data_IF_377342886636
#
_entry.id   IF_377342886636
#
_cell.length_a   1.000
_cell.length_b   1.000
_cell.length_c   1.000
_cell.angle_alpha   90.00
_cell.angle_beta   90.00
_cell.angle_gamma   90.00
#
_symmetry.space_group_name_H-M   'P 1'
#
loop_
_entity.id
_entity.type
_entity.pdbx_description
1 polymer ?
#
# COMPACT_ATOMS: atom_id res chain seq x y z
N UNK A 1 0.99 -52.92 9.15
CA UNK A 1 -0.47 -51.98 9.65
C UNK A 1 0.49 -51.05 9.88
N UNK A 2 0.54 -49.47 9.08
CA UNK A 2 0.70 -48.37 10.12
C UNK A 2 0.26 -47.41 9.05
N UNK A 3 -0.74 -47.04 9.30
CA UNK A 3 -1.16 -45.59 8.10
C UNK A 3 -0.77 -44.22 8.59
N UNK A 4 -0.31 -43.78 7.96
CA UNK A 4 0.44 -42.50 7.96
C UNK A 4 -0.61 -41.41 7.01
N UNK A 5 -1.06 -41.10 7.69
CA UNK A 5 -2.00 -39.67 7.42
C UNK A 5 -1.39 -38.97 6.84
N UNK A 6 -1.17 -38.55 5.70
CA UNK A 6 -0.33 -37.32 4.84
C UNK A 6 -1.79 -36.31 5.00
N UNK A 7 -1.52 -35.67 5.75
CA UNK A 7 -2.17 -34.31 5.85
C UNK A 7 -1.61 -33.25 4.92
N UNK A 8 -3.08 -33.12 3.44
CA UNK A 8 -2.98 -32.58 2.09
C UNK A 8 -3.44 -31.25 2.84
N UNK A 9 -2.69 -30.04 3.49
CA UNK A 9 -3.40 -28.87 3.37
C UNK A 9 -3.71 -28.24 2.35
N UNK A 10 -5.14 -27.79 2.54
CA UNK A 10 -5.94 -27.42 1.11
C UNK A 10 -6.11 -25.78 1.75
N UNK A 11 -5.25 -25.25 0.51
CA UNK A 11 -5.46 -23.61 1.02
C UNK A 11 -7.21 -23.06 1.42
N UNK A 12 -7.52 -21.99 1.97
CA UNK A 12 -8.66 -21.84 2.16
C UNK A 12 -9.39 -20.98 0.70
N UNK A 13 -10.78 -21.50 0.93
CA UNK A 13 -11.47 -21.30 -0.22
C UNK A 13 -11.46 -19.78 -0.62
N UNK A 14 -11.06 -19.26 -2.04
CA UNK A 14 -11.49 -17.98 -2.63
C UNK A 14 -12.65 -17.16 -2.41
N UNK A 15 -13.57 -17.15 -1.52
CA UNK A 15 -14.89 -16.71 -1.36
C UNK A 15 -14.94 -16.86 0.10
N UNK A 16 -14.50 -16.52 0.91
CA UNK A 16 -14.76 -15.95 2.58
C UNK A 16 -15.41 -14.88 2.80
N UNK A 17 -16.46 -15.01 3.12
CA UNK A 17 -17.14 -12.97 4.17
C UNK A 17 -16.29 -12.04 4.70
N UNK A 18 -16.31 -11.25 4.44
CA UNK A 18 -15.48 -10.04 4.90
C UNK A 18 -15.51 -10.32 6.44
N UNK A 19 -14.23 -10.30 7.06
CA UNK A 19 -14.24 -11.29 8.55
C UNK A 19 -13.72 -9.73 9.68
N UNK A 20 -14.44 -9.01 10.24
CA UNK A 20 -14.31 -8.25 11.49
C UNK A 20 -13.10 -8.45 12.70
N UNK A 21 -12.12 -7.87 13.33
CA UNK A 21 -11.63 -8.09 14.23
C UNK A 21 -11.28 -9.19 15.39
N UNK A 22 -12.03 -10.16 15.25
CA UNK A 22 -12.34 -11.36 16.30
C UNK A 22 -11.47 -12.55 15.71
N UNK A 23 -10.33 -12.71 14.97
CA UNK A 23 -9.86 -13.42 14.34
C UNK A 23 -8.22 -12.95 15.08
N UNK A 24 -8.06 -12.00 15.37
CA UNK A 24 -6.03 -11.75 16.04
C UNK A 24 -6.30 -12.75 16.97
N UNK A 25 -5.44 -14.13 16.77
CA UNK A 25 -4.98 -14.92 17.92
C UNK A 25 -3.71 -14.22 18.48
N UNK A 26 -4.53 -13.91 19.81
CA UNK A 26 -3.14 -13.59 20.99
C UNK A 26 -2.12 -14.85 21.12
N UNK A 27 -0.52 -14.37 21.01
CA UNK A 27 0.34 -15.56 21.33
C UNK A 27 0.44 -15.43 22.55
N UNK A 28 1.01 -16.63 23.62
CA UNK A 28 1.45 -16.98 24.57
C UNK A 28 2.13 -15.74 25.74
N UNK A 29 2.32 -14.71 25.05
CA UNK A 29 2.70 -13.94 25.72
C UNK A 29 2.31 -12.46 25.53
N UNK A 30 1.13 -12.67 25.52
CA UNK A 30 0.37 -11.70 24.89
C UNK A 30 0.52 -10.29 23.71
N UNK A 31 1.54 -10.30 22.82
CA UNK A 31 1.84 -9.97 21.75
C UNK A 31 1.50 -10.51 20.31
N UNK A 32 0.86 -9.89 19.99
CA UNK A 32 -0.21 -9.62 18.48
C UNK A 32 0.47 -9.36 17.54
N UNK A 33 1.58 -11.06 17.11
CA UNK A 33 2.15 -11.24 15.79
C UNK A 33 1.54 -11.43 14.92
N UNK A 34 0.90 -10.34 13.95
CA UNK A 34 0.54 -10.40 13.10
C UNK A 34 0.73 -8.99 11.95
N UNK A 35 0.92 -8.75 11.07
CA UNK A 35 1.07 -7.74 9.93
C UNK A 35 -0.14 -7.07 9.74
N UNK A 36 -0.55 -6.38 10.18
CA UNK A 36 -1.71 -5.29 9.60
C UNK A 36 -1.54 -4.22 9.17
N UNK A 37 -1.98 -4.09 7.82
CA UNK A 37 -2.33 -3.24 7.15
C UNK A 37 -3.62 -2.25 6.78
N UNK A 38 -3.68 -1.00 7.30
CA UNK A 38 -5.00 -0.37 7.38
C UNK A 38 -5.22 0.70 6.25
N UNK A 39 -6.84 0.03 6.23
CA UNK A 39 -7.23 0.64 4.73
C UNK A 39 -8.62 1.54 5.17
N UNK A 40 -8.67 2.77 5.43
CA UNK A 40 -9.65 3.90 5.86
C UNK A 40 -10.61 4.21 4.12
N UNK A 41 -11.35 3.90 4.17
CA UNK A 41 -12.58 4.35 2.83
C UNK A 41 -12.73 5.91 3.01
N UNK A 42 -12.69 6.82 1.79
CA UNK A 42 -13.17 7.91 1.84
C UNK A 42 -13.92 8.53 0.79
N UNK A 43 -14.60 7.33 -0.27
CA UNK A 43 -15.49 7.08 -1.46
C UNK A 43 -16.47 5.96 -1.39
N UNK A 44 -17.47 6.15 -1.14
CA UNK A 44 -18.79 5.02 -1.01
C UNK A 44 -18.92 5.14 -2.53
N UNK A 45 -18.33 4.91 -3.98
CA UNK A 45 -19.53 5.37 -5.00
C UNK A 45 -20.21 3.72 -4.88
N UNK A 46 -21.42 3.65 -4.94
CA UNK A 46 -22.74 2.58 -4.43
C UNK A 46 -22.39 1.88 -5.81
N UNK A 47 -21.33 0.94 -6.46
CA UNK A 47 -21.30 0.56 -7.46
C UNK A 47 -20.39 0.00 -7.92
N UNK A 48 -19.68 -1.39 -7.01
CA UNK A 48 -20.16 -2.46 -6.96
C UNK A 48 -19.37 -3.24 -5.75
N UNK A 49 -19.54 -4.04 -4.91
CA UNK A 49 -19.61 -5.04 -4.14
C UNK A 49 -18.30 -5.42 -4.86
N UNK A 50 -18.30 -5.94 -5.44
CA UNK A 50 -17.00 -6.62 -6.61
C UNK A 50 -15.93 -5.93 -6.95
N UNK A 51 -16.38 -4.51 -6.83
CA UNK A 51 -14.81 -4.14 -7.26
C UNK A 51 -13.53 -3.50 -5.92
N UNK A 52 -14.65 -3.42 -5.00
CA UNK A 52 -13.82 -3.63 -3.54
C UNK A 52 -13.29 -4.69 -3.25
N UNK A 53 -13.68 -5.75 -3.51
CA UNK A 53 -13.01 -7.66 -3.18
C UNK A 53 -12.03 -7.77 -4.44
N UNK A 54 -11.96 -7.26 -5.42
CA UNK A 54 -11.23 -7.25 -6.33
C UNK A 54 -9.98 -6.40 -6.07
N UNK A 55 -9.94 -5.06 -5.75
CA UNK A 55 -9.11 -4.31 -4.90
C UNK A 55 -8.03 -5.07 -3.87
N UNK A 56 -8.94 -5.26 -2.77
CA UNK A 56 -8.55 -5.59 -1.47
C UNK A 56 -7.62 -7.20 -1.68
N UNK A 57 -8.43 -7.90 -2.82
CA UNK A 57 -7.46 -9.25 -3.40
C UNK A 57 -6.13 -8.62 -4.35
N UNK A 58 -6.06 -7.62 -4.94
CA UNK A 58 -5.36 -7.22 -5.40
C UNK A 58 -4.49 -6.74 -4.81
N UNK A 59 -4.72 -5.80 -3.72
CA UNK A 59 -3.77 -5.34 -2.63
C UNK A 59 -2.47 -6.39 -2.23
N UNK A 60 -3.88 -7.55 -1.62
CA UNK A 60 -3.30 -8.96 -1.05
C UNK A 60 -2.08 -9.39 -2.14
N UNK A 61 -2.30 -9.73 -3.04
CA UNK A 61 -1.17 -9.83 -4.06
C UNK A 61 -0.19 -9.76 -4.20
N UNK A 62 -0.03 -8.46 -4.05
CA UNK A 62 1.20 -7.51 -4.61
C UNK A 62 1.77 -7.88 -2.79
N UNK A 63 1.16 -7.25 -1.76
CA UNK A 63 2.07 -7.99 -0.44
C UNK A 63 2.55 -9.51 -0.72
N UNK A 64 1.82 -10.23 -1.03
CA UNK A 64 2.51 -11.64 -0.87
C UNK A 64 3.64 -12.14 -2.05
N UNK A 65 3.26 -11.45 -3.23
CA UNK A 65 4.44 -11.25 -3.69
C UNK A 65 5.59 -10.35 -3.31
N UNK A 66 5.48 -9.30 -2.78
CA UNK A 66 6.03 -8.64 -1.62
C UNK A 66 7.16 -9.72 -0.41
N UNK A 67 6.81 -10.02 0.05
CA UNK A 67 6.77 -11.20 0.86
C UNK A 67 7.24 -12.45 0.36
N UNK A 68 7.67 -12.98 -0.86
CA UNK A 68 8.46 -13.41 -1.56
C UNK A 68 9.32 -14.52 -0.90
N UNK A 69 10.00 -15.84 -1.56
CA UNK A 69 11.11 -16.36 -0.90
C UNK A 69 12.25 -15.65 -0.86
N UNK A 70 13.11 -15.91 -0.40
CA UNK A 70 13.95 -15.35 0.31
C UNK A 70 15.45 -15.79 -0.80
N UNK A 71 15.95 -15.10 -1.31
CA UNK A 71 17.30 -15.26 -2.10
C UNK A 71 18.01 -16.57 -1.73
N UNK A 72 18.25 -17.39 -2.94
CA UNK A 72 18.77 -18.84 -2.77
C UNK A 72 20.31 -18.53 -1.86
N UNK A 73 20.21 -19.16 -0.50
CA UNK A 73 21.10 -18.95 0.36
C UNK A 73 21.38 -18.36 1.20
N UNK A 74 20.16 -17.50 1.52
CA UNK A 74 19.27 -17.04 2.61
C UNK A 74 18.25 -18.38 3.22
N UNK A 75 18.18 -19.47 2.57
CA UNK A 75 17.03 -20.29 3.33
C UNK A 75 17.52 -21.33 4.45
N UNK A 76 18.94 -21.09 4.59
CA UNK A 76 19.34 -21.74 5.93
C UNK A 76 18.31 -21.15 7.35
N UNK A 77 17.23 -22.48 7.42
CA UNK A 77 16.88 -22.31 9.02
C UNK A 77 18.34 -22.15 9.94
N UNK A 78 18.31 -21.56 10.68
CA UNK A 78 18.94 -21.25 11.77
C UNK A 78 17.85 -22.02 13.17
N UNK A 79 18.36 -23.14 13.17
CA UNK A 79 17.51 -23.90 14.42
C UNK A 79 17.83 -23.76 15.70
N UNK A 80 17.41 -23.08 16.68
CA UNK A 80 15.77 -23.78 16.14
C UNK A 80 14.56 -22.45 15.92
N UNK A 81 15.19 -21.41 15.34
CA UNK A 81 14.10 -20.29 15.30
C UNK A 81 12.87 -20.51 13.95
N UNK A 82 11.96 -19.58 14.78
CA UNK A 82 10.83 -20.27 13.89
C UNK A 82 11.26 -19.21 12.06
N UNK A 83 10.59 -19.78 11.41
CA UNK A 83 10.28 -19.39 10.00
C UNK A 83 9.88 -17.88 10.20
N UNK A 84 10.27 -17.02 10.14
CA UNK A 84 10.16 -15.69 10.09
C UNK A 84 8.86 -14.94 9.44
N UNK A 85 9.36 -15.51 7.84
CA UNK A 85 8.75 -15.24 6.62
C UNK A 85 7.07 -15.72 7.17
N UNK A 86 6.92 -17.08 7.30
CA UNK A 86 5.90 -17.89 7.45
C UNK A 86 4.89 -17.37 8.83
N UNK A 87 5.97 -17.16 10.02
CA UNK A 87 4.90 -16.32 10.77
C UNK A 87 4.13 -15.08 10.37
N UNK A 88 5.14 -14.48 9.55
CA UNK A 88 4.73 -12.87 8.70
C UNK A 88 3.51 -13.20 7.75
N UNK A 89 3.67 -14.35 6.85
CA UNK A 89 2.57 -14.42 6.23
C UNK A 89 1.54 -14.76 6.39
N UNK A 90 1.46 -16.27 7.75
CA UNK A 90 0.37 -16.48 8.85
C UNK A 90 -0.12 -15.22 9.56
N UNK A 91 0.51 -13.89 9.62
CA UNK A 91 -0.40 -13.06 10.80
C UNK A 91 -0.62 -11.90 9.45
N UNK A 92 -0.22 -12.07 8.35
CA UNK A 92 -0.48 -10.88 7.21
C UNK A 92 -2.27 -10.68 7.51
N UNK A 93 -2.46 -9.40 7.93
CA UNK A 93 -3.94 -9.42 7.49
C UNK A 93 -4.33 -7.27 7.24
N UNK A 94 -5.31 -7.44 6.21
CA UNK A 94 -5.66 -6.18 5.85
C UNK A 94 -6.82 -6.00 7.02
N UNK A 95 -6.57 -4.39 7.60
CA UNK A 95 -8.01 -4.22 8.65
C UNK A 95 -8.48 -3.22 8.14
N UNK A 96 -9.53 -3.35 7.68
CA UNK A 96 -10.57 -2.55 6.61
C UNK A 96 -11.55 -1.76 7.50
N UNK A 97 -11.32 -0.49 7.53
CA UNK A 97 -11.77 0.30 8.58
C UNK A 97 -13.73 0.88 7.99
N UNK A 98 -14.57 0.74 7.62
CA UNK A 98 -15.84 0.61 6.78
C UNK A 98 -16.45 1.75 7.96
N UNK A 99 -16.61 3.03 7.56
CA UNK A 99 -17.43 4.23 8.73
C UNK A 99 -18.12 4.96 7.28
N UNK A 100 -18.97 4.98 7.51
CA UNK A 100 -19.83 5.85 6.94
C UNK A 100 -19.40 6.89 6.73
N UNK A 101 -19.30 7.67 7.86
CA UNK A 101 -19.25 9.12 8.46
C UNK A 101 -17.68 9.41 7.46
N UNK A 102 -16.72 8.56 6.79
CA UNK A 102 -15.61 9.17 6.27
C UNK A 102 -15.99 9.00 4.70
N UNK A 103 -17.32 8.78 4.39
CA UNK A 103 -17.58 9.05 2.84
C UNK A 103 -17.55 10.90 3.06
N UNK A 104 -16.77 11.28 1.70
CA UNK A 104 -16.44 12.73 1.28
C UNK A 104 -15.64 13.50 2.78
N UNK A 105 -15.11 12.82 3.54
CA UNK A 105 -14.73 12.80 4.78
C UNK A 105 -13.06 14.15 4.18
N UNK A 106 -12.61 15.05 4.69
CA UNK A 106 -12.11 15.26 4.99
C UNK A 106 -10.48 14.84 5.29
N UNK A 107 -9.58 15.00 4.21
CA UNK A 107 -7.79 14.55 5.07
C UNK A 107 -7.81 14.55 6.67
N UNK A 108 -8.09 15.83 6.85
CA UNK A 108 -8.31 16.07 8.65
C UNK A 108 -8.94 14.85 9.56
N UNK A 109 -10.40 14.75 8.98
CA UNK A 109 -11.20 14.01 9.80
C UNK A 109 -10.56 12.71 9.31
N UNK A 110 -10.21 11.72 8.41
CA UNK A 110 -9.74 10.77 8.26
C UNK A 110 -8.74 10.43 9.73
N UNK A 111 -7.56 11.47 8.93
CA UNK A 111 -6.23 11.41 10.00
C UNK A 111 -6.93 10.82 11.05
N UNK A 112 -7.74 12.22 12.00
CA UNK A 112 -8.23 12.03 13.56
C UNK A 112 -9.06 11.21 13.45
N UNK A 113 -9.73 9.87 12.79
CA UNK A 113 -10.02 8.83 13.43
C UNK A 113 -9.16 7.79 13.21
N UNK A 114 -8.40 7.83 12.25
CA UNK A 114 -7.51 6.74 12.74
C UNK A 114 -6.50 6.71 13.50
N UNK A 115 -5.77 8.05 13.89
CA UNK A 115 -5.28 8.50 15.72
C UNK A 115 -6.31 7.79 16.56
N UNK A 116 -7.56 7.92 16.60
CA UNK A 116 -8.86 7.49 17.73
C UNK A 116 -8.44 6.17 17.61
N UNK A 117 -8.58 5.57 16.43
CA UNK A 117 -9.13 4.25 16.58
C UNK A 117 -7.43 3.58 17.00
N UNK A 118 -6.47 3.89 15.89
CA UNK A 118 -5.17 3.15 17.10
C UNK A 118 -4.91 3.58 18.33
N UNK A 119 -5.21 4.34 18.81
CA UNK A 119 -5.03 4.54 20.16
C UNK A 119 -5.86 4.00 21.22
N UNK A 120 -7.09 3.78 20.61
CA UNK A 120 -8.08 3.44 21.27
C UNK A 120 -7.88 1.45 21.28
N UNK A 121 -7.01 1.41 20.53
CA UNK A 121 -6.98 -0.15 20.17
C UNK A 121 -5.95 -0.29 21.27
N UNK A 122 -4.91 0.46 22.10
CA UNK A 122 -3.81 0.49 22.98
C UNK A 122 -2.69 0.39 22.01
N UNK A 123 -2.70 1.21 20.88
CA UNK A 123 -1.06 0.57 19.92
C UNK A 123 -0.74 2.34 20.22
N UNK A 124 0.86 2.18 20.59
CA UNK A 124 1.22 3.40 20.22
C UNK A 124 1.79 4.08 18.94
N UNK A 125 1.62 5.24 18.77
CA UNK A 125 2.32 6.17 17.38
C UNK A 125 3.71 6.00 17.50
N UNK A 126 3.88 6.72 16.77
CA UNK A 126 5.92 7.23 16.39
C UNK A 126 6.98 6.29 17.16
N UNK A 127 6.33 4.94 17.22
CA UNK A 127 7.72 3.79 17.51
C UNK A 127 7.74 3.40 16.53
N UNK A 128 8.52 3.89 14.89
CA UNK A 128 9.00 3.60 14.18
C UNK A 128 7.96 2.72 13.11
N UNK A 129 7.01 2.56 13.83
CA UNK A 129 5.81 1.62 12.90
C UNK A 129 5.21 2.17 12.05
N UNK A 130 5.71 2.03 10.46
CA UNK A 130 4.67 3.11 10.03
C UNK A 130 2.69 2.73 9.42
N UNK A 131 2.91 1.60 9.73
CA UNK A 131 1.22 0.50 10.10
C UNK A 131 0.46 1.41 10.93
N UNK A 132 0.92 2.67 11.84
CA UNK A 132 0.75 3.12 12.82
C UNK A 132 0.26 4.50 12.46
N UNK A 133 0.89 5.09 12.16
CA UNK A 133 1.96 6.59 12.48
C UNK A 133 0.96 7.10 10.85
N UNK A 134 0.96 6.05 9.81
CA UNK A 134 0.33 6.01 8.56
C UNK A 134 -0.96 5.58 8.23
N UNK A 135 -2.15 6.43 7.20
CA UNK A 135 -3.15 5.54 7.14
C UNK A 135 -3.49 5.59 5.70
N UNK A 136 -3.85 3.66 5.02
CA UNK A 136 -3.83 4.17 3.12
C UNK A 136 -5.59 4.20 3.08
N UNK A 137 -5.66 5.05 2.06
CA UNK A 137 -6.33 5.72 1.81
C UNK A 137 -7.23 4.95 0.48
N UNK A 138 -8.07 4.92 0.12
CA UNK A 138 -8.70 4.24 -0.72
C UNK A 138 -9.87 5.49 -1.50
N UNK A 139 -9.80 5.99 -2.38
CA UNK A 139 -10.56 6.92 -3.06
C UNK A 139 -10.63 6.60 -4.42
N UNK A 140 -11.98 6.97 -5.04
CA UNK A 140 -12.45 6.68 -6.00
C UNK A 140 -11.23 6.64 -6.91
N UNK A 141 -10.37 7.11 -7.18
CA UNK A 141 -8.98 7.04 -8.60
C UNK A 141 -8.08 6.23 -8.32
N UNK A 142 -7.89 6.26 -7.01
CA UNK A 142 -7.08 4.88 -6.35
C UNK A 142 -7.38 3.96 -6.87
N UNK A 143 -9.07 3.55 -6.55
CA UNK A 143 -9.37 2.17 -6.71
C UNK A 143 -9.52 1.29 -8.54
N UNK A 144 -10.02 3.03 -9.14
CA UNK A 144 -9.84 2.38 -10.73
C UNK A 144 -8.19 2.45 -11.08
N UNK A 145 -7.49 3.11 -10.34
CA UNK A 145 -5.37 2.64 -10.65
C UNK A 145 -5.57 1.46 -10.29
N UNK A 146 -6.02 0.97 -9.05
CA UNK A 146 -5.81 -0.28 -8.75
C UNK A 146 -6.30 -1.71 -9.51
N UNK A 147 -7.40 -1.34 -9.96
CA UNK A 147 -8.24 -2.32 -10.84
C UNK A 147 -7.24 -2.08 -12.17
N UNK A 148 -6.62 -1.31 -12.98
CA UNK A 148 -6.26 -1.15 -13.68
C UNK A 148 -4.76 -1.28 -13.72
N UNK A 149 -4.57 -1.53 -12.92
CA UNK A 149 -3.00 -2.33 -12.70
C UNK A 149 -2.93 -3.67 -13.03
N UNK A 150 -1.80 -3.76 -13.81
CA UNK A 150 -1.01 -5.26 -14.18
C UNK A 150 -1.30 -6.34 -12.91
N UNK A 151 -0.64 -7.69 -13.20
CA UNK A 151 -0.93 -8.49 -11.49
C UNK A 151 0.12 -8.33 -11.08
N UNK A 152 0.82 -8.84 -10.03
CA UNK A 152 2.25 -8.59 -9.63
C UNK A 152 2.13 -10.03 -9.78
N UNK A 153 3.97 -10.08 -10.99
CA UNK A 153 4.59 -11.22 -10.93
C UNK A 153 5.94 -11.20 -10.21
N UNK A 154 6.39 -12.71 -10.43
CA UNK A 154 7.63 -12.63 -9.70
C UNK A 154 8.73 -12.32 -10.42
N UNK A 155 8.63 -12.14 -11.77
CA UNK A 155 9.57 -12.09 -12.57
C UNK A 155 9.98 -10.34 -12.75
N UNK A 156 10.81 -9.71 -12.77
CA UNK A 156 10.71 -8.39 -13.09
C UNK A 156 10.95 -7.77 -14.44
N UNK A 157 10.66 -9.07 -15.49
CA UNK A 157 10.93 -8.54 -16.90
C UNK A 157 9.92 -7.94 -17.78
N UNK A 158 8.77 -8.21 -17.75
CA UNK A 158 7.95 -7.03 -18.05
C UNK A 158 7.26 -5.88 -17.63
N UNK A 159 7.06 -5.62 -18.67
CA UNK A 159 6.73 -3.91 -18.71
C UNK A 159 5.24 -3.55 -18.37
N UNK A 160 5.11 -3.91 -16.90
CA UNK A 160 3.75 -3.66 -16.48
C UNK A 160 3.49 -2.51 -16.01
N UNK A 161 2.34 -1.87 -15.69
CA UNK A 161 1.71 -1.20 -14.99
C UNK A 161 1.10 -0.84 -13.71
N UNK A 162 1.56 -0.15 -12.79
CA UNK A 162 1.10 -0.53 -11.58
C UNK A 162 1.00 0.78 -10.66
N UNK A 163 -0.50 0.77 -10.65
CA UNK A 163 -1.22 1.71 -9.42
C UNK A 163 -0.63 2.10 -8.51
N UNK A 164 -1.46 2.72 -7.58
CA UNK A 164 -0.97 3.93 -6.07
C UNK A 164 -2.24 3.50 -5.33
N UNK A 165 -1.74 4.10 -4.18
CA UNK A 165 -2.61 4.02 -2.84
C UNK A 165 -2.33 5.34 -2.51
N UNK A 166 -3.22 5.76 -1.97
CA UNK A 166 -2.81 7.21 -0.93
C UNK A 166 -2.33 6.71 0.00
N UNK A 167 -1.74 7.78 0.94
CA UNK A 167 -1.41 7.66 2.52
C UNK A 167 -1.74 8.76 2.96
N UNK A 168 -2.00 8.36 4.17
CA UNK A 168 -1.92 10.28 5.52
C UNK A 168 -1.11 9.67 6.01
N UNK A 169 -0.33 10.97 6.42
CA UNK A 169 0.73 11.01 7.32
C UNK A 169 -0.04 11.46 8.80
N UNK A 170 -0.14 10.90 9.54
CA UNK A 170 -1.13 10.86 11.06
C UNK A 170 -0.16 12.33 11.63
N UNK A 171 0.81 12.59 11.77
CA UNK A 171 1.47 13.49 12.49
C UNK A 171 1.56 15.10 11.54
N UNK A 172 1.26 15.00 10.76
CA UNK A 172 1.27 16.33 9.89
C UNK A 172 0.03 17.11 10.41
N UNK A 173 0.79 18.21 11.04
CA UNK A 173 -0.37 19.71 11.15
C UNK A 173 -0.04 20.79 10.60
N UNK A 174 -0.79 20.88 9.29
CA UNK A 174 -1.02 22.39 8.60
C UNK A 174 -0.57 23.39 9.63
N UNK A 175 -1.03 23.66 10.88
CA UNK A 175 -1.13 24.92 11.93
C UNK A 175 0.11 25.08 12.48
N UNK A 176 1.03 23.48 12.71
CA UNK A 176 2.04 23.83 13.27
C UNK A 176 3.10 24.78 12.75
N UNK A 177 3.66 25.68 14.13
CA UNK A 177 4.29 26.89 13.40
C UNK A 177 5.97 26.83 13.03
N UNK A 178 6.19 25.63 13.50
CA UNK A 178 7.70 24.77 13.10
C UNK A 178 7.56 24.22 11.71
N UNK A 179 5.97 24.13 10.82
CA UNK A 179 5.72 23.51 9.94
C UNK A 179 6.58 23.36 8.67
N UNK A 180 7.90 23.02 8.16
CA UNK A 180 8.89 23.38 7.38
C UNK A 180 8.70 22.93 5.78
N UNK A 181 7.04 22.03 5.34
CA UNK A 181 6.18 21.76 5.11
C UNK A 181 5.78 23.09 3.80
N UNK A 182 6.42 22.90 2.46
CA UNK A 182 5.59 24.27 1.89
C UNK A 182 3.87 24.06 1.84
N UNK A 183 3.54 25.19 1.21
CA UNK A 183 1.93 25.59 1.36
C UNK A 183 1.36 24.71 0.42
N UNK A 184 1.86 23.77 -0.40
CA UNK A 184 0.76 22.60 -1.64
C UNK A 184 0.96 21.13 -0.80
N UNK A 185 1.67 21.18 0.33
CA UNK A 185 2.11 19.81 0.98
C UNK A 185 0.39 19.86 2.17
N UNK A 186 -0.49 18.63 2.05
CA UNK A 186 -1.37 18.57 2.82
C UNK A 186 -1.34 17.42 3.65
N UNK A 187 -0.40 16.54 3.82
CA UNK A 187 0.02 15.34 4.53
C UNK A 187 -0.10 14.23 3.89
N UNK A 188 -0.33 14.21 2.69
CA UNK A 188 -0.84 13.10 1.59
C UNK A 188 0.42 12.75 0.76
N UNK A 189 0.40 11.28 0.78
CA UNK A 189 1.26 10.50 0.19
C UNK A 189 1.04 9.48 -0.98
N UNK A 190 1.72 9.30 -2.00
CA UNK A 190 1.61 7.97 -2.26
C UNK A 190 2.27 6.98 -2.34
N UNK A 191 1.66 5.42 -2.44
CA UNK A 191 2.61 4.41 -2.40
C UNK A 191 2.65 3.38 -3.92
N UNK A 192 3.54 3.23 -4.21
CA UNK A 192 2.94 1.92 -5.81
C UNK A 192 2.61 0.60 -5.18
N UNK A 193 1.77 -0.30 -5.66
CA UNK A 193 1.50 -1.27 -5.02
C UNK A 193 2.77 -2.05 -4.58
N UNK A 194 3.34 -2.51 -5.76
CA UNK A 194 4.46 -2.97 -4.95
C UNK A 194 5.36 -2.54 -4.05
N UNK A 195 4.76 -1.82 -3.56
CA UNK A 195 5.71 -0.97 -2.11
C UNK A 195 5.29 -1.01 -1.42
N UNK A 196 3.83 -1.30 -0.64
CA UNK A 196 3.02 -1.32 -0.15
C UNK A 196 3.74 -1.88 1.25
N UNK A 197 4.13 -3.07 0.97
CA UNK A 197 4.28 -4.44 2.33
C UNK A 197 5.58 -3.56 2.52
N UNK A 198 6.86 -3.07 1.63
CA UNK A 198 7.77 -2.53 2.34
C UNK A 198 8.06 -1.14 3.45
N UNK A 199 7.02 -0.44 2.47
CA UNK A 199 6.34 1.02 3.18
C UNK A 199 6.05 0.38 4.85
N UNK A 200 4.85 -0.75 4.80
CA UNK A 200 4.30 -1.23 6.44
C UNK A 200 5.59 -1.79 7.18
N UNK A 201 6.56 -2.22 6.71
CA UNK A 201 7.66 -2.45 7.44
C UNK A 201 8.76 -2.11 7.72
N UNK A 202 8.76 -0.52 7.31
CA UNK A 202 9.67 0.36 7.09
C UNK A 202 9.42 1.40 6.88
N UNK A 203 9.36 2.55 7.39
CA UNK A 203 9.85 4.27 7.29
C UNK A 203 11.26 4.55 7.84
N UNK A 204 12.50 4.83 7.34
CA UNK A 204 13.52 5.19 8.06
C UNK A 204 13.46 6.52 7.58
N UNK A 205 12.58 7.54 6.86
CA UNK A 205 13.11 8.46 6.12
C UNK A 205 12.18 9.16 6.56
N UNK A 206 10.95 8.79 6.90
CA UNK A 206 9.47 9.59 7.29
C UNK A 206 9.48 10.10 8.73
N UNK A 207 9.63 9.34 9.62
CA UNK A 207 10.06 9.14 10.84
C UNK A 207 11.19 10.02 11.90
N UNK A 208 12.35 10.58 11.21
CA UNK A 208 13.33 11.35 12.17
C UNK A 208 13.26 12.43 11.52
N UNK A 209 12.11 12.81 10.95
CA UNK A 209 11.55 15.04 10.69
C UNK A 209 12.64 14.88 9.90
N UNK A 210 13.52 14.59 9.53
CA UNK A 210 14.88 15.24 8.95
C UNK A 210 14.16 15.59 6.77
N UNK A 211 13.17 15.13 6.57
CA UNK A 211 12.17 15.21 5.75
C UNK A 211 11.93 16.75 5.60
N UNK A 212 12.76 17.77 5.21
CA UNK A 212 12.42 19.38 4.55
C UNK A 212 11.58 19.19 3.33
N UNK A 213 10.31 18.92 3.78
CA UNK A 213 9.22 18.52 2.42
C UNK A 213 8.73 19.79 1.64
N UNK A 214 9.37 21.25 1.95
CA UNK A 214 9.81 22.40 1.39
C UNK A 214 10.57 22.36 0.47
N UNK A 215 11.68 22.20 0.44
CA UNK A 215 12.72 21.55 -0.46
C UNK A 215 12.39 20.33 -2.10
N UNK A 216 11.54 19.92 -2.00
CA UNK A 216 11.48 19.07 -2.40
C UNK A 216 10.52 19.40 -3.61
N UNK A 217 10.30 20.29 -3.41
CA UNK A 217 9.23 20.98 -4.60
C UNK A 217 7.46 21.00 -4.70
N UNK A 218 7.46 20.69 -3.42
CA UNK A 218 6.06 21.14 -3.16
C UNK A 218 5.49 22.36 -2.72
N UNK A 219 6.48 23.04 -3.49
CA UNK A 219 6.06 24.32 -3.67
C UNK A 219 5.58 24.78 -5.01
N UNK A 220 4.95 23.65 -5.70
CA UNK A 220 4.53 23.93 -7.05
C UNK A 220 2.82 23.37 -6.69
N UNK A 221 1.62 23.16 -6.97
CA UNK A 221 0.46 22.88 -7.00
C UNK A 221 0.23 21.66 -7.27
N UNK A 222 -0.27 20.74 -7.72
CA UNK A 222 -0.29 19.79 -8.14
C UNK A 222 0.65 18.90 -8.42
N UNK A 223 1.89 18.89 -7.82
CA UNK A 223 2.30 17.51 -7.29
C UNK A 223 2.64 17.23 -5.65
N UNK A 224 2.93 15.85 -5.67
CA UNK A 224 2.46 14.69 -4.50
C UNK A 224 3.71 14.06 -4.53
N UNK A 225 4.26 13.55 -3.74
CA UNK A 225 4.84 12.50 -2.74
C UNK A 225 5.18 11.39 -3.14
N UNK A 226 5.80 10.65 -3.56
CA UNK A 226 5.49 9.25 -3.82
C UNK A 226 6.89 8.71 -3.33
N UNK A 227 6.84 7.74 -2.54
CA UNK A 227 7.33 6.92 -1.26
C UNK A 227 7.28 5.18 -1.12
N UNK A 228 8.19 4.44 -1.31
CA UNK A 228 8.64 3.14 -1.20
C UNK A 228 8.89 3.10 0.85
N UNK A 229 9.20 3.87 1.53
CA UNK A 229 8.70 3.85 2.95
C UNK A 229 10.91 4.26 3.18
N UNK A 230 11.81 3.58 2.34
CA UNK A 230 13.52 4.07 2.19
C UNK A 230 13.94 5.52 1.32
N UNK A 231 12.83 5.82 0.57
CA UNK A 231 13.14 6.67 -0.55
C UNK A 231 11.80 7.48 -0.92
N UNK A 232 11.68 8.56 -1.22
CA UNK A 232 10.48 9.67 -1.54
C UNK A 232 10.76 10.42 -2.58
N UNK A 233 10.17 10.59 -3.71
CA UNK A 233 10.17 11.45 -4.66
C UNK A 233 9.32 12.39 -4.96
N UNK A 234 9.19 13.17 -6.13
CA UNK A 234 7.88 14.05 -6.36
C UNK A 234 7.28 13.61 -7.76
N UNK A 235 5.93 13.78 -7.99
CA UNK A 235 4.98 13.33 -9.28
C UNK A 235 4.70 14.66 -9.13
N UNK A 236 4.04 14.48 -10.55
CA UNK A 236 2.31 15.09 -10.85
C UNK A 236 1.22 13.86 -10.62
N UNK A 237 0.27 14.92 -9.55
CA UNK A 237 -0.71 14.35 -8.88
C UNK A 237 -1.82 13.71 -9.94
N UNK A 238 -1.45 13.88 -11.58
CA UNK A 238 -2.28 13.35 -12.29
C UNK A 238 -1.88 12.28 -12.99
N UNK A 239 -0.49 11.51 -12.31
CA UNK A 239 0.10 10.38 -12.32
C UNK A 239 -0.74 9.50 -11.97
N UNK A 240 -1.45 8.45 -12.87
CA UNK A 240 -2.68 7.48 -13.03
C UNK A 240 -1.77 6.21 -12.38
N UNK A 241 -1.09 5.69 -13.54
CA UNK A 241 0.04 4.45 -13.28
C UNK A 241 1.46 4.60 -13.45
N UNK A 242 2.15 4.06 -12.79
CA UNK A 242 3.61 4.04 -12.98
C UNK A 242 4.00 2.56 -13.20
N UNK A 243 5.12 2.70 -14.18
CA UNK A 243 5.92 1.35 -14.54
C UNK A 243 5.92 0.05 -13.60
N UNK A 244 6.02 -1.27 -13.88
CA UNK A 244 6.48 -1.87 -12.61
C UNK A 244 7.92 -2.25 -12.01
N UNK A 245 8.55 -1.79 -12.78
CA UNK A 245 10.09 -1.52 -12.65
C UNK A 245 10.53 0.28 -11.65
N UNK A 246 9.58 0.75 -11.63
CA UNK A 246 9.24 1.95 -10.39
C UNK A 246 9.83 2.00 -9.37
N UNK A 247 11.40 2.32 -9.53
CA UNK A 247 11.88 1.82 -8.16
C UNK A 247 12.48 3.82 -7.58
N UNK A 248 11.99 3.85 -6.76
CA UNK A 248 11.85 5.62 -6.66
C UNK A 248 13.64 6.00 -6.26
N UNK A 249 14.31 4.78 -5.46
CA UNK A 249 15.65 5.11 -5.35
C UNK A 249 16.85 5.26 -6.79
N UNK A 250 16.21 4.23 -7.67
CA UNK A 250 16.76 3.80 -9.06
C UNK A 250 16.28 5.44 -9.93
N UNK A 251 15.10 5.69 -9.49
CA UNK A 251 15.05 7.37 -10.73
C UNK A 251 15.72 8.42 -10.04
N UNK A 252 15.67 8.55 -8.40
CA UNK A 252 16.77 9.49 -7.87
C UNK A 252 18.08 9.84 -8.50
N UNK A 253 18.46 8.67 -8.74
CA UNK A 253 19.96 8.51 -8.75
C UNK A 253 20.26 8.13 -10.63
N UNK A 254 19.14 7.74 -11.34
CA UNK A 254 19.31 7.96 -12.95
C UNK A 254 17.50 8.46 -13.40
N UNK A 255 17.39 9.27 -13.51
CA UNK A 255 16.25 9.66 -13.51
C UNK A 255 15.92 9.50 -15.06
N UNK A 256 17.21 8.91 -15.90
CA UNK A 256 16.13 8.21 -17.32
C UNK A 256 15.83 6.84 -17.19
N UNK A 257 16.25 6.18 -16.17
CA UNK A 257 14.97 4.76 -16.30
C UNK A 257 13.96 5.33 -15.08
N UNK A 258 12.63 5.25 -15.69
CA UNK A 258 12.47 3.95 -16.32
C UNK A 258 12.21 3.80 -17.57
N UNK A 259 12.62 2.53 -18.33
CA UNK A 259 12.26 2.27 -19.65
C UNK A 259 11.01 3.02 -20.37
N UNK A 260 9.63 2.70 -19.58
CA UNK A 260 8.46 3.24 -19.84
C UNK A 260 8.04 4.40 -18.94
N UNK A 261 7.69 5.45 -19.62
CA UNK A 261 7.05 6.84 -19.40
C UNK A 261 5.73 6.16 -18.05
N UNK A 262 5.58 7.12 -16.63
CA UNK A 262 4.51 7.11 -16.05
C UNK A 262 3.20 7.47 -16.92
N UNK A 263 1.69 7.24 -16.78
CA UNK A 263 0.76 7.47 -17.71
C UNK A 263 -0.75 7.78 -17.03
N UNK A 264 -0.99 9.08 -17.20
CA UNK A 264 -2.23 9.70 -16.98
C UNK A 264 -3.33 8.74 -17.30
N UNK A 265 -4.63 9.26 -16.67
CA UNK A 265 -5.66 8.49 -16.32
C UNK A 265 -6.26 8.74 -17.90
N UNK A 266 -6.28 9.55 -18.26
CA UNK A 266 -6.81 9.89 -19.98
C UNK A 266 -6.00 9.24 -21.20
N UNK A 267 -4.84 9.23 -20.89
CA UNK A 267 -3.95 8.35 -21.84
C UNK A 267 -4.13 6.96 -21.77
N UNK A 268 -4.73 5.85 -20.39
CA UNK A 268 -4.85 4.96 -19.87
C UNK A 268 -6.45 5.00 -20.99
N UNK A 269 -7.00 6.05 -20.59
CA UNK A 269 -8.31 5.18 -21.35
C UNK A 269 -8.28 5.38 -22.51
N UNK A 270 -7.42 6.18 -23.26
CA UNK A 270 -7.44 6.59 -24.75
C UNK A 270 -6.42 4.95 -25.65
N UNK A 271 -5.61 4.73 -24.36
CA UNK A 271 -5.16 2.90 -24.94
C UNK A 271 -6.28 2.33 -24.76
N UNK A 272 -7.01 2.09 -24.01
CA UNK A 272 -8.16 0.86 -23.77
C UNK A 272 -8.91 0.60 -24.83
N UNK A 273 -9.25 2.17 -25.15
CA UNK A 273 -10.25 2.51 -26.52
C UNK A 273 -9.73 2.09 -27.89
N UNK A 274 -8.39 2.18 -28.17
CA UNK A 274 -7.69 1.66 -29.16
C UNK A 274 -7.63 0.52 -29.35
N UNK A 275 -7.71 -0.32 -28.01
CA UNK A 275 -7.76 -2.17 -28.44
C UNK A 275 -8.77 -2.23 -28.51
N UNK A 276 -9.77 -1.81 -27.66
CA UNK A 276 -11.41 -2.10 -28.57
C UNK A 276 -11.64 -2.20 -29.86
N UNK A 277 -11.64 -0.90 -30.44
CA UNK A 277 -11.62 -0.68 -31.61
C UNK A 277 -10.91 -1.34 -32.74
N UNK A 278 -9.87 -2.16 -32.22
CA UNK A 278 -8.80 -3.02 -32.97
C UNK A 278 -9.06 -4.56 -32.71
N UNK A 279 -9.97 -4.73 -31.72
CA UNK A 279 -10.75 -5.99 -31.31
C UNK A 279 -11.96 -6.26 -31.92
N UNK A 280 -12.66 -5.31 -32.73
CA UNK A 280 -13.82 -5.40 -33.02
C UNK A 280 -13.68 -5.24 -34.82
N UNK A 281 -12.55 -4.94 -35.54
CA UNK A 281 -12.20 -5.16 -36.47
C UNK A 281 -11.51 -6.14 -37.14
N UNK A 282 -11.29 -6.95 -36.60
CA UNK A 282 -10.46 -8.02 -36.74
C UNK A 282 -11.47 -9.39 -36.76
#
# INVERSE_FOLDING_TARGET
>A
MDDTMAITRVPPPRNSPMREEKDFKQNRDGDRVGMAIFLDFSSFTRGAASDWAAVIAKIDRYCYTSMGPLPKGFERPFPPQPNIRELVCEGYRNVIVEDPKLEFASIETIRKRHIEWAEGQGYSRHIGRPRFDYCLVLDDRSIRSILASSEPKSNASDSGLVGYVNVIDCDFDPEDPENECSEFYDGSLRICLSDIFSFALSCEDLQTGEQQWGDWGMENPGNVIYTDGHSSLIEKQDVFLCPSDYNIFSRILEPKLPRNPNITESEYRERQSSITIESQAA
#
